data_IF_802180840767
#
_entry.id   IF_802180840767
#
_cell.length_a   1.000
_cell.length_b   1.000
_cell.length_c   1.000
_cell.angle_alpha   90.00
_cell.angle_beta   90.00
_cell.angle_gamma   90.00
#
_symmetry.space_group_name_H-M   'P 1'
#
loop_
_entity.id
_entity.type
_entity.pdbx_description
1 polymer ?
#
# COMPACT_ATOMS: atom_id res chain seq x y z
N UNK A 1 0.26 17.76 -33.41
CA UNK A 1 -0.71 17.19 -32.60
C UNK A 1 -0.04 15.08 -33.17
N UNK A 2 0.57 14.71 -31.91
CA UNK A 2 0.51 13.35 -32.00
C UNK A 2 0.53 12.93 -30.40
N UNK A 3 -0.71 12.38 -29.82
CA UNK A 3 -0.44 11.93 -28.53
C UNK A 3 -1.57 11.18 -27.98
N UNK A 4 -2.37 10.11 -28.93
CA UNK A 4 -3.20 9.66 -28.47
C UNK A 4 -2.89 7.99 -29.09
N UNK A 5 -1.89 7.37 -29.46
CA UNK A 5 -1.93 5.75 -29.76
C UNK A 5 -1.30 4.96 -28.54
N UNK A 6 -0.88 5.33 -27.52
CA UNK A 6 -0.19 4.86 -26.12
C UNK A 6 -1.00 4.07 -25.04
N UNK A 7 -1.67 4.55 -25.19
CA UNK A 7 -3.04 4.26 -24.12
C UNK A 7 -4.17 3.07 -24.84
N UNK A 8 -4.14 3.04 -26.18
CA UNK A 8 -4.86 2.10 -26.73
C UNK A 8 -4.55 0.45 -26.70
N UNK A 9 -2.95 0.44 -27.04
CA UNK A 9 -2.14 -0.21 -27.23
C UNK A 9 -1.95 -1.30 -25.74
N UNK A 10 -1.82 -0.46 -24.73
CA UNK A 10 -1.77 -0.91 -23.49
C UNK A 10 -3.18 -1.35 -23.06
N UNK A 11 -4.25 -1.17 -23.35
CA UNK A 11 -5.38 -1.28 -22.99
C UNK A 11 -5.81 -2.33 -23.44
N UNK A 12 -5.01 -2.73 -24.59
CA UNK A 12 -5.22 -4.15 -25.74
C UNK A 12 -4.21 -5.46 -25.26
N UNK A 13 -3.24 -5.07 -24.99
CA UNK A 13 -2.34 -6.23 -24.30
C UNK A 13 -2.67 -6.34 -22.92
N UNK A 14 -3.07 -5.46 -21.34
CA UNK A 14 -3.79 -5.63 -20.24
C UNK A 14 -5.03 -6.28 -20.72
N UNK A 15 -6.03 -6.13 -22.17
CA UNK A 15 -7.15 -7.27 -21.86
C UNK A 15 -6.85 -8.48 -22.45
N UNK A 16 -5.49 -8.99 -23.18
CA UNK A 16 -5.09 -10.34 -23.28
C UNK A 16 -4.53 -11.22 -22.01
N UNK A 17 -4.05 -10.48 -21.88
CA UNK A 17 -3.15 -10.90 -19.98
C UNK A 17 -4.06 -11.37 -19.15
N UNK A 18 -5.32 -10.27 -19.25
CA UNK A 18 -6.32 -10.84 -18.55
C UNK A 18 -7.44 -12.31 -18.72
N UNK A 19 -7.52 -12.28 -19.95
CA UNK A 19 -8.36 -13.58 -20.32
C UNK A 19 -6.91 -14.76 -20.26
N UNK A 20 -5.72 -14.61 -20.86
CA UNK A 20 -4.78 -15.61 -20.62
C UNK A 20 -4.78 -16.16 -18.88
N UNK A 21 -4.88 -15.06 -18.03
CA UNK A 21 -5.11 -15.69 -16.44
C UNK A 21 -5.95 -16.01 -16.33
N UNK A 22 -7.34 -15.61 -16.98
CA UNK A 22 -8.65 -16.44 -16.63
C UNK A 22 -8.57 -17.62 -17.00
N UNK A 23 -8.25 -18.15 -18.42
CA UNK A 23 -7.88 -19.03 -19.53
C UNK A 23 -6.77 -20.05 -18.52
N UNK A 24 -5.99 -19.65 -17.57
CA UNK A 24 -4.82 -20.41 -16.69
C UNK A 24 -5.83 -20.73 -15.55
N UNK A 25 -6.81 -19.85 -14.66
CA UNK A 25 -7.43 -20.18 -13.76
C UNK A 25 -8.55 -21.27 -14.26
N UNK A 26 -9.45 -21.46 -15.63
CA UNK A 26 -10.14 -22.33 -15.91
C UNK A 26 -9.36 -23.90 -16.26
N UNK A 27 -8.24 -23.43 -17.05
CA UNK A 27 -7.71 -24.46 -16.84
C UNK A 27 -6.90 -25.31 -15.19
N UNK A 28 -6.69 -24.67 -14.81
CA UNK A 28 -6.38 -25.09 -12.87
C UNK A 28 -7.89 -26.03 -12.67
N UNK A 29 -8.87 -25.21 -12.86
CA UNK A 29 -10.09 -25.67 -12.56
C UNK A 29 -10.59 -26.77 -13.12
N UNK A 30 -10.15 -27.29 -14.36
CA UNK A 30 -10.42 -28.44 -15.68
C UNK A 30 -9.38 -29.52 -15.54
N UNK A 31 -8.10 -29.70 -14.82
CA UNK A 31 -7.15 -30.35 -14.64
C UNK A 31 -7.97 -31.64 -13.89
N UNK A 32 -8.30 -32.95 -14.53
CA UNK A 32 -9.26 -33.52 -14.50
C UNK A 32 -8.75 -35.02 -13.83
N UNK A 33 -8.05 -35.13 -12.96
CA UNK A 33 -7.30 -36.23 -11.79
C UNK A 33 -8.30 -35.98 -10.53
N UNK A 34 -8.77 -34.94 -10.18
CA UNK A 34 -9.16 -35.55 -8.90
C UNK A 34 -11.00 -34.79 -8.58
N UNK A 35 -11.98 -35.20 -9.41
CA UNK A 35 -13.34 -34.42 -9.27
C UNK A 35 -13.91 -35.56 -8.90
N UNK A 36 -14.25 -35.24 -7.31
CA UNK A 36 -15.24 -35.84 -7.13
C UNK A 36 -16.65 -35.38 -7.21
N UNK A 37 -17.63 -35.80 -8.41
CA UNK A 37 -18.99 -35.04 -8.18
C UNK A 37 -20.16 -35.58 -6.91
N UNK A 38 -20.73 -35.38 -6.57
CA UNK A 38 -21.87 -35.56 -5.49
C UNK A 38 -23.22 -36.11 -6.06
N UNK A 39 -23.63 -37.17 -6.35
CA UNK A 39 -24.64 -38.15 -7.45
C UNK A 39 -25.26 -38.52 -6.26
N UNK A 40 -26.97 -38.89 -6.10
CA UNK A 40 -27.85 -39.74 -5.94
C UNK A 40 -29.20 -39.45 -6.24
N UNK A 41 -30.22 -40.39 -5.71
CA UNK A 41 -32.24 -39.88 -6.08
C UNK A 41 -32.28 -38.77 -4.92
N UNK A 42 -33.21 -37.84 -5.56
CA UNK A 42 -34.08 -36.89 -4.75
C UNK A 42 -35.21 -36.70 -5.08
N UNK A 43 -36.13 -36.59 -4.18
CA UNK A 43 -37.43 -36.00 -4.43
C UNK A 43 -36.95 -34.65 -5.03
N UNK A 44 -37.92 -33.77 -6.03
CA UNK A 44 -37.80 -32.61 -6.14
C UNK A 44 -39.18 -32.09 -6.71
N UNK A 45 -39.31 -30.92 -5.79
CA UNK A 45 -40.86 -30.49 -5.71
C UNK A 45 -41.06 -29.77 -7.61
N UNK A 46 -42.16 -30.23 -8.18
CA UNK A 46 -42.60 -28.94 -9.82
C UNK A 46 -43.13 -28.27 -8.93
N UNK A 47 -42.64 -26.83 -9.76
CA UNK A 47 -42.79 -25.76 -9.10
C UNK A 47 -44.15 -25.03 -9.83
N UNK A 48 -44.12 -25.74 -10.83
CA UNK A 48 -45.58 -25.74 -11.37
C UNK A 48 -46.63 -26.48 -11.00
N UNK A 49 -46.82 -28.19 -11.25
CA UNK A 49 -47.40 -28.94 -10.41
C UNK A 49 -47.43 -28.97 -9.21
N UNK A 50 -46.49 -28.61 -8.65
CA UNK A 50 -46.24 -28.51 -6.58
C UNK A 50 -46.39 -30.29 -6.53
N UNK A 51 -45.93 -31.21 -7.48
CA UNK A 51 -45.94 -32.39 -7.52
C UNK A 51 -44.17 -33.09 -7.16
N UNK A 52 -44.07 -33.68 -5.95
CA UNK A 52 -43.01 -34.48 -5.71
C UNK A 52 -42.35 -35.24 -7.07
N UNK A 53 -41.17 -35.38 -7.20
CA UNK A 53 -41.02 -35.99 -8.32
C UNK A 53 -39.43 -36.31 -8.10
N UNK A 54 -39.22 -38.09 -7.95
CA UNK A 54 -37.52 -38.49 -8.22
C UNK A 54 -37.08 -38.12 -9.08
N UNK A 55 -35.53 -37.50 -9.09
CA UNK A 55 -34.42 -37.01 -9.70
C UNK A 55 -33.43 -37.48 -9.42
N UNK A 56 -32.40 -37.88 -10.35
CA UNK A 56 -31.10 -38.63 -10.40
C UNK A 56 -30.72 -36.86 -10.21
N UNK A 57 -30.20 -36.72 -9.42
CA UNK A 57 -29.12 -35.18 -9.07
C UNK A 57 -27.55 -35.25 -9.13
N UNK A 58 -26.83 -34.66 -9.73
CA UNK A 58 -25.26 -34.51 -10.17
C UNK A 58 -24.72 -32.98 -10.14
N UNK A 59 -23.94 -33.15 -8.66
CA UNK A 59 -23.47 -32.03 -8.63
C UNK A 59 -21.98 -31.68 -8.34
N UNK A 60 -21.50 -30.82 -9.44
CA UNK A 60 -20.27 -30.54 -9.73
C UNK A 60 -19.61 -29.37 -8.64
N UNK A 61 -18.97 -29.92 -7.15
CA UNK A 61 -18.67 -29.12 -6.12
C UNK A 61 -17.63 -28.01 -6.36
N UNK A 62 -16.54 -28.10 -8.03
CA UNK A 62 -15.88 -27.00 -8.34
C UNK A 62 -16.39 -25.94 -9.11
N UNK A 63 -17.37 -26.58 -10.14
CA UNK A 63 -18.17 -25.43 -11.14
C UNK A 63 -19.44 -24.78 -10.04
N UNK A 64 -19.94 -25.78 -9.38
CA UNK A 64 -21.96 -25.05 -9.11
C UNK A 64 -22.57 -25.40 -9.62
N UNK A 65 -21.94 -26.44 -10.58
CA UNK A 65 -22.95 -27.03 -11.71
C UNK A 65 -23.97 -28.13 -11.23
N UNK A 66 -25.17 -27.48 -10.74
CA UNK A 66 -26.34 -29.16 -10.23
C UNK A 66 -27.34 -29.17 -11.56
N UNK A 67 -26.66 -30.70 -11.97
CA UNK A 67 -27.96 -31.18 -12.88
C UNK A 67 -28.91 -32.02 -12.43
N UNK A 68 -29.89 -32.26 -13.21
CA UNK A 68 -30.97 -33.74 -12.22
C UNK A 68 -31.68 -34.22 -14.14
N UNK A 69 -31.67 -35.31 -13.58
CA UNK A 69 -31.95 -36.40 -14.56
C UNK A 69 -33.27 -37.32 -14.48
N UNK A 70 -34.17 -37.39 -15.34
CA UNK A 70 -35.04 -38.18 -14.82
C UNK A 70 -34.63 -39.57 -13.73
N UNK A 71 -33.81 -40.35 -14.63
CA UNK A 71 -33.18 -41.66 -14.51
C UNK A 71 -31.65 -41.29 -14.29
N UNK A 72 -30.69 -42.19 -13.60
CA UNK A 72 -29.34 -42.32 -13.44
C UNK A 72 -28.63 -42.56 -14.95
N UNK A 73 -28.97 -43.62 -15.60
CA UNK A 73 -28.20 -43.78 -16.47
C UNK A 73 -29.09 -42.82 -18.22
N UNK A 74 -29.43 -41.84 -18.14
CA UNK A 74 -30.25 -40.93 -19.13
C UNK A 74 -28.47 -39.98 -19.24
N UNK A 75 -28.54 -40.19 -20.62
CA UNK A 75 -27.64 -39.15 -21.22
C UNK A 75 -27.48 -37.32 -21.17
N UNK A 76 -29.05 -36.57 -21.14
CA UNK A 76 -29.59 -35.35 -21.30
C UNK A 76 -29.90 -35.24 -20.02
N UNK A 77 -29.37 -34.07 -19.46
CA UNK A 77 -29.58 -33.39 -18.21
C UNK A 77 -31.07 -32.52 -18.77
N UNK A 78 -32.33 -33.41 -17.16
CA UNK A 78 -33.99 -32.57 -18.07
C UNK A 78 -33.52 -31.24 -17.31
N UNK A 79 -32.27 -30.65 -16.21
CA UNK A 79 -32.38 -29.15 -16.26
C UNK A 79 -31.05 -29.33 -15.25
N UNK A 80 -30.69 -27.78 -14.97
CA UNK A 80 -29.73 -26.86 -14.76
C UNK A 80 -30.23 -26.23 -13.46
N UNK A 81 -29.61 -26.20 -12.18
CA UNK A 81 -30.32 -25.70 -11.33
C UNK A 81 -28.41 -24.51 -11.42
N UNK A 82 -28.78 -23.30 -11.26
CA UNK A 82 -27.31 -22.32 -10.76
C UNK A 82 -27.83 -21.56 -9.72
N UNK A 83 -26.76 -21.64 -8.98
CA UNK A 83 -26.95 -21.46 -7.90
C UNK A 83 -25.32 -20.26 -8.07
N UNK A 84 -25.48 -19.53 -6.95
CA UNK A 84 -24.04 -18.17 -6.21
C UNK A 84 -23.67 -18.39 -4.96
N UNK A 85 -22.61 -17.58 -4.93
CA UNK A 85 -22.21 -17.27 -3.60
C UNK A 85 -23.34 -16.35 -2.72
N UNK A 86 -24.63 -16.12 -3.52
CA UNK A 86 -25.19 -15.19 -2.25
C UNK A 86 -26.89 -15.79 -2.41
N UNK A 87 -26.82 -17.33 -3.06
CA UNK A 87 -27.53 -18.06 -3.05
C UNK A 87 -27.82 -18.74 -1.56
N UNK A 88 -29.33 -19.12 -0.94
CA UNK A 88 -29.97 -19.15 0.59
C UNK A 88 -29.85 -20.93 -0.08
N UNK A 89 -29.11 -21.77 1.34
CA UNK A 89 -28.94 -23.09 0.98
C UNK A 89 -29.00 -23.91 2.16
N UNK A 90 -30.28 -24.29 2.87
CA UNK A 90 -30.64 -24.83 4.20
C UNK A 90 -31.40 -25.76 4.32
N UNK A 91 -30.82 -26.40 5.18
CA UNK A 91 -31.91 -27.18 5.73
C UNK A 91 -33.27 -26.95 6.45
N UNK A 92 -34.75 -27.57 6.08
CA UNK A 92 -35.47 -27.13 6.68
C UNK A 92 -36.01 -27.42 7.45
N UNK A 93 -36.64 -26.86 8.57
CA UNK A 93 -36.84 -27.16 9.69
C UNK A 93 -38.12 -27.70 9.72
N UNK A 94 -38.95 -27.36 8.48
CA UNK A 94 -40.63 -27.85 8.45
C UNK A 94 -40.19 -28.84 7.15
N UNK A 95 -41.38 -29.92 7.16
CA UNK A 95 -40.87 -30.94 6.49
C UNK A 95 -42.34 -30.78 5.33
N UNK A 96 -41.89 -30.29 4.65
CA UNK A 96 -42.40 -29.67 3.64
C UNK A 96 -43.20 -31.25 2.47
N UNK A 97 -42.60 -31.88 2.76
CA UNK A 97 -43.53 -33.40 2.13
C UNK A 97 -44.91 -34.08 2.43
N UNK A 98 -44.77 -33.19 4.27
CA UNK A 98 -45.43 -33.78 4.90
C UNK A 98 -45.98 -34.95 5.81
N UNK A 99 -45.15 -35.95 5.23
CA UNK A 99 -45.32 -37.11 5.60
C UNK A 99 -44.23 -37.26 6.85
N UNK A 100 -44.40 -37.68 8.10
CA UNK A 100 -43.88 -37.64 9.27
C UNK A 100 -42.05 -38.80 8.61
N UNK A 101 -41.69 -39.93 7.69
CA UNK A 101 -40.62 -40.53 7.12
C UNK A 101 -39.87 -39.73 6.92
N UNK A 102 -40.19 -37.51 6.42
CA UNK A 102 -39.14 -37.04 5.80
C UNK A 102 -39.25 -36.49 6.71
N UNK A 103 -38.88 -36.46 8.50
CA UNK A 103 -39.25 -35.10 8.83
C UNK A 103 -37.40 -35.22 9.25
N UNK A 104 -36.99 -34.05 8.74
CA UNK A 104 -35.25 -33.54 9.14
C UNK A 104 -34.54 -34.19 7.25
N UNK A 105 -34.87 -34.77 6.49
CA UNK A 105 -35.38 -34.64 5.46
C UNK A 105 -35.17 -33.88 4.31
N UNK A 106 -35.80 -32.56 4.61
CA UNK A 106 -36.14 -31.28 3.65
C UNK A 106 -35.22 -30.40 3.71
N UNK A 107 -34.72 -30.00 2.64
CA UNK A 107 -33.82 -28.97 2.13
C UNK A 107 -34.08 -28.18 0.75
N UNK A 108 -33.46 -26.88 0.68
CA UNK A 108 -34.01 -25.91 -0.13
C UNK A 108 -32.67 -25.10 -0.76
N UNK A 109 -33.11 -24.91 -2.36
CA UNK A 109 -31.97 -23.46 -2.52
C UNK A 109 -32.93 -22.42 -3.13
N UNK A 110 -32.33 -21.65 -2.62
CA UNK A 110 -33.41 -19.82 -2.83
C UNK A 110 -31.78 -19.81 -4.00
N UNK A 111 -32.39 -19.13 -4.92
CA UNK A 111 -31.47 -18.28 -5.68
C UNK A 111 -31.67 -16.95 -5.84
N UNK A 112 -30.74 -16.14 -6.58
CA UNK A 112 -31.04 -14.76 -6.44
C UNK A 112 -31.79 -14.09 -7.54
N UNK A 113 -31.86 -15.38 -9.15
CA UNK A 113 -33.61 -15.12 -9.87
C UNK A 113 -34.79 -15.50 -9.34
N UNK A 114 -34.20 -15.71 -7.61
CA UNK A 114 -35.95 -15.69 -6.78
C UNK A 114 -36.40 -17.43 -7.07
N UNK A 115 -36.03 -18.17 -7.46
CA UNK A 115 -36.57 -19.60 -7.74
C UNK A 115 -35.78 -20.02 -6.53
N UNK A 116 -37.42 -20.31 -6.12
CA UNK A 116 -36.88 -21.69 -4.88
C UNK A 116 -37.27 -23.17 -5.10
N UNK A 117 -36.05 -23.80 -4.94
CA UNK A 117 -35.97 -25.18 -5.73
C UNK A 117 -36.29 -25.86 -4.30
N UNK A 118 -36.93 -26.86 -4.15
CA UNK A 118 -37.19 -28.28 -2.60
C UNK A 118 -37.26 -28.99 -3.09
N UNK A 119 -36.32 -29.82 -1.92
CA UNK A 119 -35.81 -30.78 -2.16
C UNK A 119 -36.24 -32.03 -1.03
N UNK A 120 -36.66 -33.14 -1.48
CA UNK A 120 -36.27 -34.64 0.08
C UNK A 120 -35.33 -35.47 -0.36
N UNK A 121 -34.28 -35.60 0.54
CA UNK A 121 -33.41 -37.19 0.46
C UNK A 121 -34.19 -38.17 1.15
N UNK A 122 -33.53 -39.14 1.08
CA UNK A 122 -33.74 -40.17 1.96
C UNK A 122 -34.36 -40.86 3.36
N UNK A 123 -32.79 -39.85 3.68
CA UNK A 123 -32.24 -39.51 5.38
C UNK A 123 -32.02 -38.47 5.67
N UNK A 124 -32.19 -38.10 6.89
CA UNK A 124 -32.01 -36.78 7.11
C UNK A 124 -30.11 -36.72 7.17
N UNK A 125 -29.22 -37.98 7.12
CA UNK A 125 -28.05 -38.13 7.22
C UNK A 125 -28.21 -37.18 5.66
N UNK A 126 -28.77 -38.05 4.70
CA UNK A 126 -28.65 -37.59 3.09
C UNK A 126 -28.87 -36.36 2.64
N UNK A 127 -30.07 -36.09 3.44
CA UNK A 127 -29.91 -33.96 3.37
C UNK A 127 -28.96 -33.01 4.08
N UNK A 128 -28.28 -33.84 5.00
CA UNK A 128 -27.20 -32.55 5.76
C UNK A 128 -26.34 -33.05 4.79
N UNK A 129 -25.93 -34.47 4.60
CA UNK A 129 -25.11 -34.26 3.21
C UNK A 129 -24.85 -33.33 2.24
N UNK A 130 -25.85 -33.21 1.05
CA UNK A 130 -26.15 -32.28 -0.04
C UNK A 130 -26.08 -30.84 0.70
N UNK A 131 -26.72 -30.81 1.86
CA UNK A 131 -26.62 -29.25 2.27
C UNK A 131 -24.93 -28.95 2.63
N UNK A 132 -24.61 -29.27 3.07
CA UNK A 132 -23.31 -29.58 3.23
C UNK A 132 -22.03 -28.89 2.19
N UNK A 133 -22.03 -29.67 1.30
CA UNK A 133 -21.80 -29.92 0.32
C UNK A 133 -21.99 -28.77 -0.90
N UNK A 134 -23.33 -28.47 -0.97
CA UNK A 134 -23.73 -27.23 -1.77
C UNK A 134 -23.18 -26.34 -0.84
N UNK A 135 -23.21 -26.07 0.25
CA UNK A 135 -22.63 -24.94 0.83
C UNK A 135 -20.68 -24.70 0.93
N UNK A 136 -20.10 -25.79 0.96
CA UNK A 136 -18.78 -26.12 0.84
C UNK A 136 -18.59 -25.47 -0.57
N UNK A 137 -19.40 -25.91 -1.65
CA UNK A 137 -19.29 -25.15 -3.64
C UNK A 137 -19.69 -24.29 -3.03
N UNK A 138 -20.45 -23.04 -2.31
CA UNK A 138 -20.86 -22.11 -2.42
C UNK A 138 -19.70 -21.16 -1.98
N UNK A 139 -18.39 -21.45 -1.35
CA UNK A 139 -17.06 -21.00 -0.99
C UNK A 139 -16.50 -20.89 -1.92
N UNK A 140 -15.44 -22.45 -2.71
CA UNK A 140 -15.66 -22.24 -4.44
C UNK A 140 -15.89 -21.51 -4.91
N UNK A 141 -17.35 -21.15 -4.96
CA UNK A 141 -17.97 -19.42 -6.08
C UNK A 141 -17.47 -18.34 -5.69
N UNK A 142 -17.85 -18.56 -4.30
CA UNK A 142 -16.57 -17.10 -3.20
C UNK A 142 -15.72 -16.91 -3.58
N UNK A 143 -15.20 -17.89 -3.53
CA UNK A 143 -13.18 -17.83 -3.83
C UNK A 143 -12.78 -17.72 -5.32
N UNK A 144 -13.28 -18.13 -6.54
CA UNK A 144 -13.60 -17.82 -7.55
C UNK A 144 -13.78 -16.45 -7.83
N UNK A 145 -14.93 -15.91 -7.37
CA UNK A 145 -15.81 -14.56 -7.87
C UNK A 145 -14.68 -13.32 -7.32
N UNK A 146 -13.67 -13.40 -6.22
CA UNK A 146 -12.79 -13.38 -5.20
C UNK A 146 -11.27 -13.29 -6.08
N UNK A 147 -10.71 -13.60 -6.42
CA UNK A 147 -9.97 -14.05 -7.33
C UNK A 147 -9.99 -13.47 -8.76
N UNK A 148 -11.23 -13.64 -9.66
CA UNK A 148 -11.30 -12.59 -10.36
C UNK A 148 -11.24 -11.63 -10.41
N UNK A 149 -12.34 -10.84 -9.13
CA UNK A 149 -12.03 -9.34 -9.26
C UNK A 149 -10.86 -8.83 -8.47
N UNK A 150 -9.95 -9.71 -7.70
CA UNK A 150 -8.35 -9.56 -7.40
C UNK A 150 -7.66 -9.22 -8.99
N UNK A 151 -7.84 -9.85 -10.28
CA UNK A 151 -6.88 -10.21 -11.37
C UNK A 151 -6.35 -8.25 -11.62
N UNK A 152 -7.18 -7.10 -10.92
CA UNK A 152 -6.50 -5.90 -11.24
C UNK A 152 -5.57 -5.73 -10.08
N UNK A 153 -5.03 -6.26 -8.92
CA UNK A 153 -4.30 -6.01 -8.07
C UNK A 153 -3.54 -7.11 -6.91
N UNK A 154 -2.74 -7.72 -7.09
CA UNK A 154 -1.99 -8.52 -5.77
C UNK A 154 -2.25 -10.13 -5.60
N UNK A 155 -2.06 -10.55 -7.27
CA UNK A 155 -3.18 -11.80 -6.93
C UNK A 155 -1.99 -13.09 -6.41
N UNK A 156 -1.16 -13.16 -5.69
CA UNK A 156 -0.78 -14.32 -5.15
C UNK A 156 -1.63 -14.98 -4.27
N UNK A 157 -1.73 -13.79 -2.55
CA UNK A 157 -2.61 -14.51 -1.56
C UNK A 157 -4.07 -15.40 -1.97
N UNK A 158 -4.51 -14.85 -3.01
CA UNK A 158 -6.44 -15.06 -3.09
C UNK A 158 -6.10 -16.53 -4.26
N UNK A 159 -5.46 -16.48 -4.58
CA UNK A 159 -4.77 -18.20 -5.19
C UNK A 159 -5.24 -19.22 -4.47
N UNK A 160 -4.13 -18.89 -3.24
CA UNK A 160 -4.26 -19.79 -2.33
C UNK A 160 -5.64 -20.39 -1.46
N UNK A 161 -6.29 -19.44 -1.26
CA UNK A 161 -7.59 -19.09 -0.99
C UNK A 161 -8.74 -20.40 -1.39
N UNK A 162 -8.85 -19.68 -2.69
CA UNK A 162 -8.73 -20.35 -4.02
C UNK A 162 -8.86 -22.06 -4.20
N UNK A 163 -7.66 -22.45 -3.99
CA UNK A 163 -6.76 -23.64 -3.96
C UNK A 163 -7.45 -24.75 -3.00
N UNK A 164 -7.43 -23.90 -1.60
CA UNK A 164 -8.28 -24.46 -0.36
C UNK A 164 -9.67 -24.90 -0.08
N UNK A 165 -10.39 -24.07 -0.85
CA UNK A 165 -11.71 -24.13 -0.96
C UNK A 165 -11.83 -25.35 -1.74
N UNK A 166 -11.67 -25.23 -3.05
CA UNK A 166 -11.82 -26.48 -3.83
C UNK A 166 -11.10 -27.51 -3.34
N UNK A 167 -10.10 -28.10 -2.36
CA UNK A 167 -9.91 -28.99 -1.98
C UNK A 167 -10.93 -29.21 -0.56
N UNK A 168 -11.03 -28.53 -0.18
CA UNK A 168 -12.24 -28.53 0.96
C UNK A 168 -13.84 -29.35 0.27
N UNK A 169 -13.75 -28.42 -0.69
CA UNK A 169 -14.97 -29.19 -1.19
C UNK A 169 -15.12 -30.36 -1.92
N UNK A 170 -14.30 -31.04 -2.81
CA UNK A 170 -13.52 -32.45 -3.24
C UNK A 170 -13.89 -32.99 -2.33
N UNK A 171 -13.50 -32.97 -0.88
CA UNK A 171 -12.94 -33.75 0.19
C UNK A 171 -14.45 -33.44 0.76
N UNK A 172 -15.15 -32.79 1.16
CA UNK A 172 -16.72 -33.16 2.01
C UNK A 172 -17.31 -33.50 0.37
N UNK A 173 -17.38 -33.29 -0.60
CA UNK A 173 -18.06 -34.52 -1.29
C UNK A 173 -17.80 -35.76 -1.45
N UNK A 174 -16.82 -36.55 -1.22
CA UNK A 174 -16.15 -38.11 -1.12
C UNK A 174 -16.60 -37.75 0.13
N UNK A 175 -16.35 -37.21 1.21
CA UNK A 175 -17.45 -37.85 2.26
C UNK A 175 -18.68 -37.82 2.36
N UNK A 176 -19.23 -37.01 1.81
CA UNK A 176 -20.84 -36.95 1.81
C UNK A 176 -21.51 -38.00 1.03
N UNK A 177 -20.64 -38.63 -0.28
CA UNK A 177 -21.04 -39.43 -1.05
C UNK A 177 -21.60 -40.85 -0.66
N UNK A 178 -20.39 -40.93 0.43
CA UNK A 178 -20.82 -41.95 1.10
C UNK A 178 -22.22 -41.97 2.20
N UNK A 179 -22.34 -41.12 2.80
CA UNK A 179 -23.99 -41.06 2.94
C UNK A 179 -25.04 -40.78 2.47
N UNK A 180 -24.60 -40.46 1.11
CA UNK A 180 -25.66 -41.03 -0.20
C UNK A 180 -25.91 -42.32 -0.49
N UNK A 181 -24.35 -43.04 -0.64
CA UNK A 181 -24.85 -44.44 -0.70
C UNK A 181 -25.28 -45.25 0.24
N UNK A 182 -25.15 -45.10 1.54
CA UNK A 182 -25.66 -45.65 2.15
C UNK A 182 -27.48 -45.36 2.58
N UNK A 183 -28.29 -44.31 2.15
CA UNK A 183 -29.26 -43.80 2.16
C UNK A 183 -29.80 -44.58 0.93
N UNK A 184 -29.00 -45.15 -0.04
CA UNK A 184 -29.69 -45.24 -1.30
C UNK A 184 -29.67 -46.59 -0.84
N UNK A 185 -28.82 -47.54 -0.71
CA UNK A 185 -29.14 -48.76 0.23
C UNK A 185 -30.33 -48.74 0.96
N UNK A 186 -30.81 -48.60 2.19
CA UNK A 186 -31.98 -48.42 2.63
C UNK A 186 -33.10 -48.35 1.93
N UNK A 187 -33.22 -47.61 0.66
CA UNK A 187 -34.49 -47.22 0.31
C UNK A 187 -34.67 -48.84 -0.76
N UNK A 188 -33.43 -49.13 -1.64
CA UNK A 188 -33.58 -50.53 -2.15
C UNK A 188 -34.21 -51.49 -1.26
N UNK A 189 -33.82 -51.61 -0.48
CA UNK A 189 -33.88 -52.71 1.01
C UNK A 189 -35.77 -52.07 1.11
N UNK A 190 -35.91 -51.17 1.37
CA UNK A 190 -37.51 -50.96 1.41
C UNK A 190 -38.41 -51.23 0.56
N UNK A 191 -37.24 -51.23 -1.01
CA UNK A 191 -38.46 -51.17 -1.98
C UNK A 191 -38.99 -52.99 -2.43
N UNK A 192 -37.98 -53.72 -1.93
CA UNK A 192 -37.39 -55.25 -2.05
C UNK A 192 -38.87 -56.20 -1.19
N UNK A 193 -39.30 -55.44 -0.17
CA UNK A 193 -40.35 -55.93 0.66
C UNK A 193 -40.18 -57.55 0.78
N UNK A 194 -38.84 -58.28 1.50
CA UNK A 194 -38.92 -59.20 1.98
C UNK A 194 -39.34 -59.51 3.47
N UNK A 195 -40.64 -60.08 3.22
CA UNK A 195 -41.46 -60.81 4.66
C UNK A 195 -41.52 -61.81 4.73
N UNK A 196 -41.13 -63.11 4.58
CA UNK A 196 -41.29 -64.29 4.70
C UNK A 196 -42.42 -64.71 5.94
N UNK A 197 -43.58 -65.59 5.37
CA UNK A 197 -43.93 -66.82 6.09
C UNK A 197 -45.14 -67.29 5.60
N UNK A 198 -45.19 -68.15 5.28
CA UNK A 198 -46.53 -69.48 5.11
C UNK A 198 -47.05 -70.24 5.90
N UNK A 199 -48.25 -70.12 6.02
CA UNK A 199 -48.77 -71.57 6.58
C UNK A 199 -49.03 -72.27 5.78
N UNK A 200 -49.32 -73.82 6.21
CA UNK A 200 -50.20 -74.81 5.74
C UNK A 200 -51.17 -75.45 6.50
N UNK A 201 -52.47 -75.29 6.19
CA UNK A 201 -53.72 -76.30 7.12
C UNK A 201 -53.86 -76.99 6.31
N UNK A 202 -53.78 -78.12 7.63
CA UNK A 202 -54.65 -79.62 7.60
C UNK A 202 -54.77 -80.41 9.39
N UNK A 203 -55.69 -81.30 9.47
CA UNK A 203 -56.18 -81.33 10.55
C UNK A 203 -55.32 -82.50 11.45
N UNK A 204 -54.27 -81.83 12.31
CA UNK A 204 -53.06 -82.47 13.39
C UNK A 204 -53.45 -83.63 13.77
N UNK A 205 -53.04 -84.48 14.22
CA UNK A 205 -53.21 -85.64 15.57
C UNK A 205 -52.03 -85.07 16.69
N UNK A 206 -52.95 -85.27 17.85
CA UNK A 206 -51.97 -84.68 18.83
C UNK A 206 -50.58 -84.94 18.96
N UNK A 207 -50.25 -86.25 18.89
CA UNK A 207 -49.02 -86.73 18.23
C UNK A 207 -47.68 -85.82 17.80
N UNK A 208 -48.36 -85.31 16.49
CA UNK A 208 -48.49 -84.31 15.58
C UNK A 208 -47.56 -83.12 16.16
N UNK A 209 -48.69 -82.61 16.55
CA UNK A 209 -49.07 -81.16 17.46
C UNK A 209 -47.84 -81.27 18.82
N UNK A 210 -47.32 -81.94 19.37
CA UNK A 210 -46.62 -81.93 20.05
C UNK A 210 -44.68 -82.05 19.45
N UNK A 211 -45.03 -83.05 18.28
CA UNK A 211 -43.50 -82.99 17.93
C UNK A 211 -43.34 -81.77 16.86
N UNK A 212 -44.32 -80.66 16.61
CA UNK A 212 -44.10 -79.80 16.12
C UNK A 212 -44.03 -78.40 17.06
N UNK A 213 -44.50 -78.48 18.32
CA UNK A 213 -44.67 -77.86 18.97
C UNK A 213 -42.79 -77.73 19.68
N UNK A 214 -42.68 -78.65 19.96
CA UNK A 214 -40.94 -79.47 20.45
C UNK A 214 -40.28 -78.42 19.41
N UNK A 215 -40.37 -79.12 17.94
CA UNK A 215 -39.65 -78.13 16.73
C UNK A 215 -39.55 -77.37 16.71
N UNK A 216 -40.64 -76.59 17.17
CA UNK A 216 -40.62 -75.00 17.12
C UNK A 216 -39.77 -74.01 17.85
N UNK A 217 -40.21 -75.13 18.97
CA UNK A 217 -38.94 -74.42 20.50
C UNK A 217 -37.81 -74.44 20.54
N UNK A 218 -37.06 -75.56 19.62
CA UNK A 218 -35.89 -76.09 19.42
C UNK A 218 -35.50 -74.44 18.52
N UNK A 219 -36.19 -74.36 16.96
CA UNK A 219 -35.76 -73.52 16.31
C UNK A 219 -35.83 -72.31 17.29
N UNK A 220 -36.68 -72.16 18.26
CA UNK A 220 -36.98 -70.40 18.44
C UNK A 220 -35.81 -70.24 19.18
N UNK A 221 -35.14 -71.59 20.18
CA UNK A 221 -34.35 -71.58 20.86
C UNK A 221 -32.49 -71.21 20.09
N UNK A 222 -32.68 -72.18 18.74
CA UNK A 222 -31.20 -71.71 18.10
C UNK A 222 -31.68 -70.46 17.24
N UNK A 223 -32.61 -69.63 17.35
CA UNK A 223 -32.66 -68.43 16.27
C UNK A 223 -32.38 -67.22 17.99
N UNK A 224 -32.93 -67.59 19.25
CA UNK A 224 -32.76 -66.73 20.14
C UNK A 224 -30.96 -66.97 20.36
N UNK A 225 -30.19 -67.95 20.24
CA UNK A 225 -29.25 -68.21 20.65
C UNK A 225 -28.13 -67.27 19.21
N UNK A 226 -28.66 -67.26 18.29
CA UNK A 226 -28.14 -66.98 17.07
C UNK A 226 -28.09 -65.18 17.42
N UNK A 227 -29.19 -64.73 17.68
CA UNK A 227 -29.46 -63.44 18.02
C UNK A 227 -28.69 -62.72 19.26
N UNK A 228 -28.72 -64.01 20.72
CA UNK A 228 -27.06 -63.30 21.33
C UNK A 228 -25.65 -63.02 20.77
N UNK A 229 -25.43 -64.17 19.82
CA UNK A 229 -24.16 -63.95 19.12
C UNK A 229 -24.25 -62.82 18.33
N UNK A 230 -25.43 -62.36 17.44
CA UNK A 230 -25.49 -61.28 16.85
C UNK A 230 -25.10 -60.18 17.47
N UNK A 231 -25.47 -59.53 18.90
CA UNK A 231 -25.67 -58.83 20.08
C UNK A 231 -24.28 -58.63 20.82
N UNK A 232 -23.51 -59.66 20.61
CA UNK A 232 -22.25 -59.76 21.39
C UNK A 232 -20.98 -59.76 20.21
N UNK A 233 -21.57 -59.74 18.95
CA UNK A 233 -20.51 -59.00 17.49
C UNK A 233 -20.96 -57.67 17.66
N UNK A 234 -22.17 -57.01 17.97
CA UNK A 234 -22.79 -55.78 17.83
C UNK A 234 -21.85 -54.81 19.01
N UNK A 235 -21.88 -55.72 20.01
CA UNK A 235 -21.69 -54.85 21.45
C UNK A 235 -19.69 -55.11 21.30
N UNK A 236 -19.30 -56.07 20.73
CA UNK A 236 -17.82 -55.67 20.42
C UNK A 236 -17.37 -54.83 19.44
N UNK A 237 -17.73 -54.63 18.66
CA UNK A 237 -18.04 -53.35 17.48
C UNK A 237 -17.63 -52.05 18.07
N UNK A 238 -19.41 -52.02 18.64
CA UNK A 238 -19.53 -50.54 19.52
C UNK A 238 -17.89 -50.12 20.64
N UNK A 239 -17.55 -51.21 21.42
CA UNK A 239 -16.37 -51.28 22.26
C UNK A 239 -15.46 -50.79 21.93
N UNK A 240 -14.98 -51.51 20.51
CA UNK A 240 -13.73 -51.16 19.46
C UNK A 240 -14.29 -49.33 18.93
N UNK A 241 -15.29 -49.15 18.95
CA UNK A 241 -15.59 -47.90 18.22
C UNK A 241 -15.24 -46.62 19.33
N UNK A 242 -16.00 -47.09 20.75
CA UNK A 242 -15.58 -46.28 21.62
C UNK A 242 -14.12 -46.31 22.23
N UNK A 243 -13.34 -47.08 21.85
CA UNK A 243 -12.50 -47.16 22.18
C UNK A 243 -11.27 -45.87 21.15
N UNK A 244 -11.28 -46.14 19.78
CA UNK A 244 -11.13 -45.32 19.08
C UNK A 244 -11.08 -44.26 18.89
N UNK A 245 -12.52 -43.79 19.70
CA UNK A 245 -12.86 -42.29 19.73
C UNK A 245 -12.46 -41.41 21.10
N UNK A 246 -12.37 -42.33 22.14
CA UNK A 246 -11.47 -42.62 23.32
C UNK A 246 -9.76 -41.86 22.90
N UNK A 247 -9.55 -42.70 22.07
CA UNK A 247 -7.63 -42.48 21.65
C UNK A 247 -7.90 -41.35 20.74
N UNK A 248 -8.35 -41.35 19.89
CA UNK A 248 -8.60 -39.58 19.12
C UNK A 248 -8.80 -38.48 20.26
N UNK A 249 -9.73 -38.71 21.06
CA UNK A 249 -10.11 -37.59 22.16
C UNK A 249 -8.58 -37.16 22.68
N UNK A 250 -8.21 -37.86 23.07
CA UNK A 250 -6.62 -38.29 23.92
C UNK A 250 -5.78 -37.30 23.30
N UNK A 251 -5.38 -37.71 22.08
CA UNK A 251 -4.46 -37.45 20.76
C UNK A 251 -5.04 -35.76 20.62
N UNK A 252 -6.49 -35.35 20.62
CA UNK A 252 -6.97 -34.29 20.27
C UNK A 252 -6.42 -33.15 21.68
N UNK A 253 -6.78 -33.77 22.24
CA UNK A 253 -6.19 -32.65 23.41
C UNK A 253 -4.90 -32.52 24.06
N UNK A 254 -4.18 -33.79 23.61
CA UNK A 254 -2.87 -33.32 23.73
C UNK A 254 -2.38 -32.26 22.75
N UNK A 255 -2.92 -32.46 21.70
CA UNK A 255 -2.66 -31.59 20.43
C UNK A 255 -3.19 -30.00 21.02
N UNK A 256 -4.34 -29.63 21.36
CA UNK A 256 -4.58 -28.41 22.08
C UNK A 256 -3.80 -27.86 23.07
N UNK A 257 -3.22 -28.66 24.38
CA UNK A 257 -2.32 -28.59 25.20
C UNK A 257 -0.97 -27.85 24.34
N UNK A 258 -0.67 -28.80 23.66
CA UNK A 258 0.77 -27.81 23.00
C UNK A 258 0.69 -26.67 22.01
N UNK A 259 -0.73 -26.32 21.66
CA UNK A 259 -0.83 -25.53 20.62
C UNK A 259 -1.60 -24.57 21.93
N UNK A 260 -1.84 -24.78 23.17
CA UNK A 260 -1.76 -23.01 24.18
C UNK A 260 -0.48 -22.94 24.34
N UNK A 261 0.10 -24.03 24.62
CA UNK A 261 1.35 -23.64 25.60
C UNK A 261 2.86 -22.87 24.34
N UNK A 262 2.26 -23.28 22.56
CA UNK A 262 2.97 -22.59 21.76
C UNK A 262 2.36 -20.52 21.70
N UNK A 263 1.35 -20.90 21.94
CA UNK A 263 0.17 -19.57 21.87
C UNK A 263 1.43 -18.61 22.81
N UNK A 264 1.02 -19.17 24.20
CA UNK A 264 1.36 -18.13 25.33
C UNK A 264 2.95 -18.31 25.15
N UNK A 265 3.92 -18.98 24.31
CA UNK A 265 5.34 -18.37 24.20
C UNK A 265 5.48 -17.41 23.64
N UNK A 266 4.53 -17.70 22.58
CA UNK A 266 4.53 -16.20 21.11
C UNK A 266 4.01 -15.30 21.85
N UNK A 267 2.89 -15.14 22.49
CA UNK A 267 2.82 -13.59 23.64
C UNK A 267 3.35 -13.03 24.19
N UNK A 268 4.24 -14.05 25.00
CA UNK A 268 4.92 -13.53 25.47
C UNK A 268 6.23 -13.10 24.75
N UNK A 269 6.84 -13.51 23.67
CA UNK A 269 7.64 -12.88 22.82
C UNK A 269 6.95 -11.65 21.89
N UNK A 270 5.79 -11.64 22.18
CA UNK A 270 5.12 -10.25 21.22
C UNK A 270 5.07 -9.30 22.27
N UNK A 271 5.04 -9.47 23.86
CA UNK A 271 4.84 -8.65 24.81
C UNK A 271 6.33 -7.77 24.73
N UNK A 272 7.41 -8.80 24.90
CA UNK A 272 8.64 -8.54 25.23
C UNK A 272 8.76 -7.83 24.04
N UNK A 273 9.15 -8.15 22.82
CA UNK A 273 9.18 -7.34 21.38
C UNK A 273 8.73 -5.71 21.75
N UNK A 274 7.21 -5.66 21.80
CA UNK A 274 6.42 -4.63 21.98
C UNK A 274 7.02 -3.04 22.74
N UNK A 275 7.31 -3.90 24.10
CA UNK A 275 8.38 -3.14 25.16
C UNK A 275 9.77 -2.84 24.65
N UNK A 276 10.08 -3.48 23.66
CA UNK A 276 11.86 -3.29 23.03
C UNK A 276 11.34 -1.89 22.36
N UNK A 277 10.40 -1.92 21.38
CA UNK A 277 10.10 -1.35 20.59
C UNK A 277 9.45 0.22 20.91
N UNK A 278 9.06 0.21 22.28
CA UNK A 278 8.19 1.43 23.27
C UNK A 278 9.74 1.86 23.72
N UNK A 279 10.64 1.39 24.03
CA UNK A 279 12.04 1.67 24.65
C UNK A 279 12.74 2.87 23.65
N UNK A 280 12.94 1.98 22.06
CA UNK A 280 13.38 2.09 21.25
C UNK A 280 12.55 3.99 20.79
N UNK A 281 11.28 3.63 20.24
CA UNK A 281 10.55 5.23 19.86
C UNK A 281 11.05 6.29 21.55
N UNK A 282 10.59 5.85 22.09
CA UNK A 282 10.96 7.05 23.53
C UNK A 282 12.39 7.74 23.94
N UNK A 283 13.47 6.76 23.10
CA UNK A 283 14.46 7.03 23.14
C UNK A 283 15.15 7.95 21.59
N UNK A 284 14.13 7.66 20.52
CA UNK A 284 13.92 8.35 19.43
C UNK A 284 13.50 9.60 19.68
N UNK A 285 12.66 9.95 20.25
CA UNK A 285 11.40 11.13 20.28
C UNK A 285 12.47 11.96 21.81
N UNK A 286 13.21 11.41 22.47
CA UNK A 286 13.89 12.00 23.24
C UNK A 286 14.89 12.86 22.23
N UNK A 287 15.96 12.27 21.64
CA UNK A 287 17.04 12.45 20.54
C UNK A 287 16.43 13.75 19.95
N UNK A 288 15.22 13.25 19.27
CA UNK A 288 14.52 14.34 18.31
C UNK A 288 14.35 15.51 19.10
N UNK A 289 13.69 15.91 20.15
CA UNK A 289 13.63 17.00 21.05
C UNK A 289 14.52 17.97 21.19
N UNK A 290 16.12 16.72 21.61
CA UNK A 290 17.50 17.39 21.80
C UNK A 290 18.07 18.02 20.43
N UNK A 291 17.73 17.71 19.09
CA UNK A 291 17.97 18.06 18.11
C UNK A 291 17.16 19.41 17.54
N UNK A 292 16.03 20.15 18.47
CA UNK A 292 14.89 21.00 18.09
C UNK A 292 15.92 21.76 18.76
N UNK A 293 15.93 21.31 20.07
CA UNK A 293 15.89 22.52 20.87
C UNK A 293 18.01 23.04 20.49
N UNK A 294 18.32 22.51 20.09
CA UNK A 294 20.18 22.39 19.45
C UNK A 294 19.77 23.59 17.82
N UNK A 295 19.01 22.98 17.08
CA UNK A 295 18.27 23.77 16.09
C UNK A 295 17.85 25.14 16.16
N UNK A 296 16.93 25.15 17.52
CA UNK A 296 16.22 26.68 17.97
C UNK A 296 17.46 27.60 18.66
N UNK A 297 18.51 26.95 19.13
CA UNK A 297 19.83 27.72 19.51
C UNK A 297 20.51 28.60 18.43
N UNK A 298 20.82 27.53 17.44
CA UNK A 298 21.77 27.53 16.30
C UNK A 298 21.09 28.70 15.64
N UNK A 299 19.50 28.71 15.93
CA UNK A 299 18.56 29.99 14.73
C UNK A 299 18.89 31.10 15.66
N UNK A 300 18.86 30.99 17.17
CA UNK A 300 18.83 32.61 17.70
C UNK A 300 20.28 33.19 17.51
N UNK A 301 21.53 32.25 17.07
CA UNK A 301 22.78 32.94 17.20
C UNK A 301 23.10 32.94 15.47
N UNK A 302 22.01 32.95 14.75
CA UNK A 302 21.97 33.16 13.26
C UNK A 302 21.38 34.54 13.56
N UNK A 303 20.18 34.89 14.06
CA UNK A 303 20.05 35.87 14.10
C UNK A 303 20.63 37.28 14.58
N UNK A 304 21.46 36.87 15.55
CA UNK A 304 21.84 37.71 16.55
C UNK A 304 23.69 37.93 15.61
N UNK A 305 24.27 36.99 14.70
CA UNK A 305 25.14 37.19 13.79
C UNK A 305 24.88 37.93 12.76
N UNK A 306 23.18 38.00 11.97
CA UNK A 306 22.72 38.98 10.99
C UNK A 306 22.71 40.41 11.91
N UNK A 307 22.31 40.47 12.82
CA UNK A 307 21.98 41.71 13.83
C UNK A 307 23.50 42.46 13.48
N UNK A 308 24.69 42.01 13.87
CA UNK A 308 26.18 41.84 13.66
C UNK A 308 26.38 42.76 12.67
N UNK A 309 26.30 41.38 11.53
CA UNK A 309 27.06 41.89 9.98
C UNK A 309 26.10 43.60 9.66
N UNK A 310 24.67 43.69 9.98
CA UNK A 310 23.83 44.69 9.66
C UNK A 310 24.42 45.61 10.62
N UNK A 311 24.85 45.71 11.90
CA UNK A 311 25.42 46.99 12.44
C UNK A 311 27.29 47.36 11.52
N UNK A 312 27.31 46.07 11.02
CA UNK A 312 29.13 46.07 10.63
C UNK A 312 29.10 47.03 9.21
N UNK A 313 27.81 46.58 8.61
CA UNK A 313 27.54 47.39 7.23
C UNK A 313 27.15 48.65 6.96
N UNK A 314 26.45 49.09 8.20
CA UNK A 314 26.06 50.22 8.24
C UNK A 314 27.21 51.38 8.86
N UNK A 315 27.85 50.67 9.89
CA UNK A 315 29.17 51.74 10.39
C UNK A 315 30.35 51.58 9.11
N UNK A 316 30.23 50.69 8.23
CA UNK A 316 31.61 51.07 6.65
C UNK A 316 30.54 51.98 6.29
N UNK A 317 29.36 52.06 5.73
CA UNK A 317 28.85 53.29 5.13
C UNK A 317 28.57 54.37 5.55
N UNK A 318 28.80 54.72 7.22
CA UNK A 318 29.07 55.71 7.35
C UNK A 318 30.17 56.44 7.32
N UNK A 319 31.27 55.13 7.63
CA UNK A 319 33.12 55.73 7.63
C UNK A 319 33.10 55.92 5.83
N UNK A 320 32.33 55.31 4.84
CA UNK A 320 32.56 55.88 3.30
C UNK A 320 32.13 57.00 2.85
N UNK A 321 30.62 57.54 3.69
CA UNK A 321 30.46 58.78 3.58
C UNK A 321 31.33 60.05 4.31
N UNK A 322 31.88 59.67 5.29
CA UNK A 322 32.74 60.27 6.39
C UNK A 322 33.90 60.74 5.33
N UNK A 323 34.64 59.72 4.87
CA UNK A 323 35.55 59.83 3.73
C UNK A 323 35.84 60.25 2.91
N UNK A 324 34.14 60.35 1.94
CA UNK A 324 33.92 60.97 0.48
C UNK A 324 34.11 62.64 1.07
N UNK A 325 33.68 63.08 2.21
CA UNK A 325 33.70 64.44 2.80
C UNK A 325 34.93 64.80 2.80
N UNK A 326 35.52 63.92 3.77
CA UNK A 326 37.09 64.44 4.14
C UNK A 326 37.85 64.63 2.25
N UNK A 327 37.56 63.87 1.89
CA UNK A 327 38.54 63.95 0.19
C UNK A 327 38.21 65.55 -0.57
N UNK A 328 36.21 65.50 -0.42
CA UNK A 328 35.81 67.04 -0.69
C UNK A 328 36.50 68.04 -0.25
N UNK A 329 36.89 68.19 1.03
CA UNK A 329 36.98 69.20 1.79
C UNK A 329 39.07 69.35 1.38
N UNK A 330 39.70 68.08 1.63
CA UNK A 330 40.89 67.94 0.81
C UNK A 330 40.84 68.78 -0.71
N UNK A 331 40.31 68.42 -1.00
CA UNK A 331 40.55 68.81 -2.77
C UNK A 331 39.78 70.04 -3.13
N UNK A 332 39.20 70.61 -1.93
CA UNK A 332 38.56 72.34 -1.54
C UNK A 332 40.02 73.09 -1.03
N UNK A 333 40.58 72.12 -0.34
CA UNK A 333 41.71 72.95 0.47
C UNK A 333 42.58 73.30 -0.58
N UNK A 334 43.47 72.19 -0.93
CA UNK A 334 44.41 72.22 -2.86
C UNK A 334 44.11 73.14 -3.39
N UNK A 335 42.31 73.08 -4.11
CA UNK A 335 42.40 73.78 -5.07
C UNK A 335 42.17 75.69 -4.60
N UNK A 336 41.80 76.08 -3.33
CA UNK A 336 42.87 77.19 -2.49
C UNK A 336 43.71 77.69 -2.04
N UNK A 337 44.36 76.57 -1.99
CA UNK A 337 45.92 77.16 -1.84
C UNK A 337 46.90 76.62 -3.44
N UNK A 338 46.59 76.15 -4.71
CA UNK A 338 46.90 76.75 -5.82
C UNK A 338 46.06 78.28 -6.32
N UNK A 339 45.18 78.12 -5.59
CA UNK A 339 44.84 80.08 -6.03
C UNK A 339 45.70 81.24 -5.50
N UNK A 340 45.44 80.61 -4.06
CA UNK A 340 46.76 81.25 -3.45
C UNK A 340 47.97 81.69 -3.66
N UNK A 341 48.65 80.46 -4.37
CA UNK A 341 50.18 80.29 -4.53
C UNK A 341 50.13 81.22 -6.12
N UNK A 342 49.15 80.90 -7.07
CA UNK A 342 48.92 81.58 -8.41
C UNK A 342 48.78 83.19 -8.30
N UNK A 343 48.10 83.73 -7.03
CA UNK A 343 48.21 84.99 -6.73
C UNK A 343 49.59 85.64 -5.93
N UNK A 344 50.22 84.97 -5.50
CA UNK A 344 51.34 85.18 -5.08
C UNK A 344 52.51 85.17 -6.15
N UNK A 345 52.66 84.30 -6.47
CA UNK A 345 53.29 84.41 -7.76
C UNK A 345 53.33 85.21 -9.13
N UNK A 346 51.65 85.92 -9.36
CA UNK A 346 51.25 87.33 -10.10
C UNK A 346 51.85 88.45 -9.40
N UNK A 347 51.44 88.51 -8.09
CA UNK A 347 51.97 89.23 -7.00
C UNK A 347 53.79 89.85 -7.26
N UNK A 348 54.19 88.42 -7.11
CA UNK A 348 56.03 88.83 -7.36
C UNK A 348 56.08 89.19 -8.38
N UNK A 349 55.88 88.21 -9.36
CA UNK A 349 55.76 88.72 -10.65
C UNK A 349 55.80 90.78 -11.11
N UNK A 350 54.41 90.94 -11.02
CA UNK A 350 54.13 92.74 -10.36
C UNK A 350 55.54 93.45 -10.02
N UNK A 351 55.74 93.23 -8.52
CA UNK A 351 56.78 93.39 -7.86
C UNK A 351 58.80 93.55 -8.64
N UNK A 352 58.54 92.08 -8.97
CA UNK A 352 59.56 92.09 -9.87
C UNK A 352 59.93 93.02 -10.90
N UNK A 353 58.41 93.40 -12.11
CA UNK A 353 58.43 94.21 -12.93
C UNK A 353 58.63 95.36 -12.43
N UNK A 354 57.75 96.19 -11.22
CA UNK A 354 58.17 97.57 -10.78
C UNK A 354 59.52 97.52 -10.13
N UNK A 355 59.94 96.54 -9.79
CA UNK A 355 61.83 96.46 -9.55
C UNK A 355 62.68 96.91 -10.82
N UNK A 356 62.41 96.16 -12.02
CA UNK A 356 63.06 96.49 -13.63
C UNK A 356 62.88 97.51 -13.97
N UNK A 357 61.10 98.19 -13.34
CA UNK A 357 61.41 99.36 -14.14
C UNK A 357 62.06 100.73 -13.37
N UNK A 358 61.94 100.48 -12.03
CA UNK A 358 62.59 101.32 -11.26
C UNK A 358 64.61 101.16 -11.27
N UNK A 359 64.83 100.15 -12.11
CA UNK A 359 65.92 99.94 -11.84
C UNK A 359 66.66 100.48 -13.65
N UNK A 360 65.41 100.44 -14.01
CA UNK A 360 66.02 101.10 -15.81
C UNK A 360 65.97 102.67 -15.79
N UNK A 361 65.08 103.40 -14.66
CA UNK A 361 64.82 104.51 -14.69
C UNK A 361 66.10 105.08 -13.96
N UNK A 362 66.34 104.32 -12.81
CA UNK A 362 68.04 104.81 -12.16
C UNK A 362 69.22 104.57 -13.10
N UNK A 363 69.44 103.45 -14.05
CA UNK A 363 70.15 103.81 -14.96
C UNK A 363 69.94 104.64 -16.47
N UNK A 364 68.65 105.18 -16.84
CA UNK A 364 68.52 106.42 -17.32
C UNK A 364 69.26 107.50 -16.63
N UNK A 365 68.53 107.47 -15.46
CA UNK A 365 68.92 108.73 -14.55
C UNK A 365 70.40 109.16 -14.32
N UNK A 366 71.18 107.94 -14.41
CA UNK A 366 72.91 107.72 -14.15
C UNK A 366 73.37 108.01 -15.47
N UNK A 367 72.96 107.86 -16.36
CA UNK A 367 73.16 107.86 -18.03
C UNK A 367 72.90 109.51 -18.48
N UNK A 368 71.78 109.99 -17.88
CA UNK A 368 71.70 111.77 -18.33
C UNK A 368 72.47 112.73 -16.91
N UNK A 369 73.12 112.12 -15.92
CA UNK A 369 73.58 112.70 -15.05
C UNK A 369 75.05 112.29 -15.43
N UNK A 370 75.85 111.31 -16.32
CA UNK A 370 76.97 111.47 -16.84
C UNK A 370 77.05 112.09 -18.00
N UNK A 371 76.06 112.35 -19.13
CA UNK A 371 75.87 113.20 -20.05
C UNK A 371 75.87 114.29 -19.50
N UNK A 372 75.46 115.05 -18.58
CA UNK A 372 75.56 116.59 -18.04
C UNK A 372 77.07 116.60 -17.35
N UNK A 373 77.43 115.55 -16.60
CA UNK A 373 78.66 115.92 -16.41
C UNK A 373 80.11 115.92 -17.59
N UNK A 374 79.54 115.06 -18.43
CA UNK A 374 80.54 115.26 -19.85
C UNK A 374 79.92 116.70 -20.19
N UNK A 375 78.67 117.28 -19.94
CA UNK A 375 78.57 118.84 -20.37
C UNK A 375 79.01 119.73 -19.76
N UNK A 376 79.59 119.54 -18.21
CA UNK A 376 79.90 120.41 -17.36
C UNK A 376 81.90 120.25 -17.81
N UNK A 377 81.61 119.63 -17.78
CA UNK A 377 83.26 118.96 -17.91
C UNK A 377 83.75 119.99 -19.21
N UNK A 378 82.85 119.93 -20.33
CA UNK A 378 83.28 120.48 -22.01
C UNK A 378 83.19 121.64 -21.55
N UNK A 379 82.13 122.26 -20.83
CA UNK A 379 82.31 123.82 -20.76
C UNK A 379 83.42 124.32 -19.45
N UNK A 380 83.77 123.18 -18.29
CA UNK A 380 84.97 123.59 -17.52
C UNK A 380 86.25 123.69 -19.00
N UNK A 381 86.43 122.80 -19.94
CA UNK A 381 87.50 122.96 -20.57
C UNK A 381 87.37 124.35 -21.59
N UNK A 382 86.09 124.85 -21.99
CA UNK A 382 86.22 125.83 -22.54
C UNK A 382 86.51 126.82 -21.92
N UNK A 383 86.17 127.30 -20.68
CA UNK A 383 86.61 128.09 -19.72
C UNK A 383 88.11 128.01 -19.59
N UNK A 384 88.85 127.06 -19.19
CA UNK A 384 90.20 126.85 -19.53
C UNK A 384 91.03 127.53 -20.26
N UNK A 385 90.22 127.22 -21.99
CA UNK A 385 90.30 127.97 -23.07
C UNK A 385 90.59 128.93 -23.02
N UNK A 386 89.47 129.85 -22.42
CA UNK A 386 89.43 131.12 -22.38
C UNK A 386 90.23 132.02 -21.62
N UNK A 387 90.97 131.00 -20.22
CA UNK A 387 91.54 131.98 -19.09
C UNK A 387 93.40 131.42 -19.78
N UNK A 388 93.60 130.74 -20.80
CA UNK A 388 94.41 130.18 -21.34
C UNK A 388 94.60 131.82 -22.53
N UNK A 389 93.45 132.15 -22.94
CA UNK A 389 93.83 133.20 -24.09
C UNK A 389 93.74 134.62 -23.47
N UNK A 390 93.22 134.43 -22.06
CA UNK A 390 93.09 136.18 -22.14
C UNK A 390 94.89 136.38 -21.05
N UNK A 391 95.56 135.57 -20.70
CA UNK A 391 96.38 135.60 -20.33
C UNK A 391 97.95 135.95 -21.22
N UNK A 392 97.53 135.92 -22.62
CA UNK A 392 98.51 136.14 -23.75
C UNK A 392 98.88 137.62 -23.87
N UNK A 393 98.40 138.57 -23.20
CA UNK A 393 98.24 140.41 -23.64
C UNK A 393 98.04 140.89 -22.20
N UNK A 394 99.14 141.77 -22.22
CA UNK A 394 99.19 142.81 -21.65
C UNK A 394 100.85 142.28 -20.40
N UNK A 395 101.94 142.45 -20.00
CA UNK A 395 102.74 143.43 -20.48
C UNK A 395 104.01 144.19 -20.75
N UNK A 396 104.16 145.22 -21.46
CA UNK A 396 105.67 145.60 -21.66
C UNK A 396 106.05 146.98 -20.99
N UNK A 397 107.16 147.19 -20.81
CA UNK A 397 107.51 148.36 -20.52
C UNK A 397 108.26 148.67 -19.58
N UNK A 398 109.83 148.69 -18.52
CA UNK A 398 111.04 149.41 -18.57
C UNK A 398 111.61 150.42 -17.85
N UNK A 399 112.42 150.77 -16.99
CA UNK A 399 113.79 151.52 -17.74
C UNK A 399 115.19 149.68 -17.95
#
# INVERSE_FOLDING_TARGET
MASNGASAEQSQERAADVDWNLEKIKRRLTSTSDKTLLQGPLLKRSYTLKKWNERWVILDPITGRMEYKVRRNEPSARGIIEFDDSSTITLSPVNFHGLPKYDGCCFYIGTPSRKDYLFVAETPGAARAWVSTLQATQLVLRAHKEAVNALSGDGSSKFGTLAAAISAANSTALECSKEIEAAMQISMRNALGVTTNTIIEGPLDDFTIMKETLRVKDEELQNLAHDIRARDSTIKDLAGKLSDTAEAAESAASAVRTIDQQRKMTLSEIGRLTQVYEEQLDSLKLKLKESEEMALALDREREELIKQRDAALQEAELLLSELAKAREHASALEAALLKENEKARVAEAETRAREKEAEQKESESVKDKQEFLAYVNGLQAELQRFTISLSSTFISVKP
#
